data_IF_982179210354
#
_entry.id   IF_982179210354
#
_cell.length_a   1.000
_cell.length_b   1.000
_cell.length_c   1.000
_cell.angle_alpha   90.00
_cell.angle_beta   90.00
_cell.angle_gamma   90.00
#
_symmetry.space_group_name_H-M   'P 1'
#
loop_
_entity.id
_entity.type
_entity.pdbx_description
1 polymer ?
#
# COMPACT_ATOMS: atom_id res chain seq x y z
N UNK A 1 10.40 19.19 -3.92
CA UNK A 1 9.12 20.29 -4.80
C UNK A 1 8.71 19.16 -6.24
N UNK A 2 9.30 18.48 -6.68
CA UNK A 2 9.17 17.42 -8.03
C UNK A 2 8.32 16.05 -7.98
N UNK A 3 8.80 15.68 -6.53
CA UNK A 3 7.80 14.30 -6.26
C UNK A 3 5.99 14.65 -6.25
N UNK A 4 5.62 16.24 -6.24
CA UNK A 4 4.47 16.53 -6.50
C UNK A 4 3.81 16.57 -7.09
N UNK A 5 4.64 16.59 -8.11
CA UNK A 5 4.06 16.61 -9.79
C UNK A 5 3.24 16.14 -10.59
N UNK A 6 4.48 14.79 -9.87
CA UNK A 6 4.20 13.32 -10.77
C UNK A 6 3.44 12.56 -10.38
N UNK A 7 2.47 13.28 -9.15
CA UNK A 7 1.92 12.69 -8.23
C UNK A 7 0.62 13.22 -8.88
N UNK A 8 0.81 13.97 -9.64
CA UNK A 8 -0.94 14.82 -10.06
C UNK A 8 -1.56 14.64 -11.24
N UNK A 9 -0.37 14.07 -12.17
CA UNK A 9 -0.52 13.15 -13.49
C UNK A 9 -1.27 11.81 -12.86
N UNK A 10 -1.31 11.21 -11.82
CA UNK A 10 -2.08 9.69 -11.29
C UNK A 10 -3.00 10.46 -10.73
N UNK A 11 -3.72 11.59 -10.35
CA UNK A 11 -4.68 12.01 -10.37
C UNK A 11 -6.18 11.74 -10.87
N UNK A 12 -5.60 11.38 -11.96
CA UNK A 12 -7.03 11.31 -12.75
C UNK A 12 -7.98 10.02 -13.10
N UNK A 13 -6.98 9.08 -12.35
CA UNK A 13 -7.48 7.68 -12.05
C UNK A 13 -8.14 7.08 -10.95
N UNK A 14 -8.76 8.40 -10.17
CA UNK A 14 -9.19 7.51 -8.43
C UNK A 14 -10.39 7.03 -8.83
N UNK A 15 -10.03 5.67 -8.17
CA UNK A 15 -11.33 4.77 -7.64
C UNK A 15 -12.05 5.19 -6.52
N UNK A 16 -13.27 4.55 -6.49
CA UNK A 16 -13.44 4.97 -5.01
C UNK A 16 -13.11 4.77 -3.80
N UNK A 17 -12.14 3.59 -3.90
CA UNK A 17 -11.43 2.97 -2.43
C UNK A 17 -10.57 4.24 -2.44
N UNK A 18 -9.82 5.49 -3.00
CA UNK A 18 -8.46 6.27 -2.66
C UNK A 18 -9.36 7.98 -1.97
N UNK A 19 -10.73 7.48 -1.91
CA UNK A 19 -11.51 8.96 -1.26
C UNK A 19 -11.01 8.75 0.34
N UNK A 20 -11.10 7.68 0.77
CA UNK A 20 -10.55 7.84 2.29
C UNK A 20 -8.64 7.84 2.75
N UNK A 21 -8.11 7.38 1.59
CA UNK A 21 -6.77 8.32 1.52
C UNK A 21 -6.68 9.44 1.25
N UNK A 22 -7.16 9.65 0.64
CA UNK A 22 -7.46 11.63 0.35
C UNK A 22 -8.05 12.29 1.24
N UNK A 23 -8.87 11.94 2.23
CA UNK A 23 -9.39 12.58 3.36
C UNK A 23 -8.58 12.47 4.44
N UNK A 24 -7.82 11.37 4.69
CA UNK A 24 -6.70 11.41 5.90
C UNK A 24 -5.54 12.08 5.44
N UNK A 25 -5.22 12.40 4.39
CA UNK A 25 -4.14 13.18 3.81
C UNK A 25 -4.24 14.37 3.92
N UNK A 26 -5.70 15.05 3.87
CA UNK A 26 -6.20 15.79 4.07
C UNK A 26 -5.73 16.83 5.65
N UNK A 27 -6.13 15.53 6.04
CA UNK A 27 -6.18 15.85 7.37
C UNK A 27 -5.29 16.30 8.26
N UNK A 28 -4.23 15.30 7.80
CA UNK A 28 -2.70 15.31 8.30
C UNK A 28 -2.27 16.60 7.77
N UNK A 29 -1.99 16.41 6.28
CA UNK A 29 -1.37 17.79 5.43
C UNK A 29 -2.36 18.99 6.26
N UNK A 30 -3.42 19.33 6.08
CA UNK A 30 -3.50 20.37 7.09
C UNK A 30 -3.15 20.63 8.54
N UNK A 31 -3.54 19.96 9.51
CA UNK A 31 -3.30 20.13 10.65
C UNK A 31 -1.69 20.25 11.08
N UNK A 32 -0.41 19.31 10.17
CA UNK A 32 0.92 19.23 10.12
C UNK A 32 1.09 20.98 10.64
N UNK A 33 1.61 21.89 9.64
CA UNK A 33 1.49 23.35 9.48
C UNK A 33 1.16 24.02 10.92
N UNK A 34 -0.07 24.02 11.09
CA UNK A 34 -1.12 24.60 12.81
C UNK A 34 -0.05 23.87 13.77
N UNK A 35 0.30 22.47 14.07
CA UNK A 35 1.18 21.98 15.03
C UNK A 35 1.88 22.34 15.06
N UNK A 36 2.66 22.40 14.20
CA UNK A 36 4.29 22.93 14.33
C UNK A 36 4.47 23.95 14.61
N UNK A 37 3.48 24.83 14.37
CA UNK A 37 3.70 26.41 14.86
C UNK A 37 3.51 26.29 16.25
N UNK A 38 1.92 26.18 16.72
CA UNK A 38 2.26 25.98 17.96
C UNK A 38 3.02 25.40 18.75
N UNK A 39 3.60 24.04 18.11
CA UNK A 39 5.10 23.66 18.82
C UNK A 39 6.38 24.61 18.80
N UNK A 40 6.66 25.74 18.20
CA UNK A 40 7.75 26.43 18.10
C UNK A 40 7.25 27.49 19.02
N UNK A 41 5.91 27.94 19.16
CA UNK A 41 5.83 29.29 20.22
C UNK A 41 4.85 28.00 21.23
N UNK A 42 5.24 27.35 22.58
CA UNK A 42 4.61 26.92 23.49
C UNK A 42 3.99 28.27 24.45
N UNK A 43 4.31 29.63 24.51
CA UNK A 43 3.98 30.41 25.63
C UNK A 43 2.13 30.62 25.05
N UNK A 44 1.70 30.37 24.47
CA UNK A 44 0.15 30.58 23.93
C UNK A 44 -0.78 29.91 24.90
N UNK A 45 -1.79 30.51 24.82
CA UNK A 45 -3.03 29.53 25.81
C UNK A 45 -2.93 28.35 25.24
N UNK A 46 -3.53 27.37 25.90
CA UNK A 46 -3.63 25.74 26.12
C UNK A 46 -5.14 25.68 24.88
N UNK A 47 -5.82 26.40 25.49
CA UNK A 47 -7.23 26.48 24.31
C UNK A 47 -6.75 26.44 22.95
N UNK A 48 -5.81 26.72 22.29
CA UNK A 48 -5.85 27.25 20.78
C UNK A 48 -4.68 25.79 20.58
N UNK A 49 -4.16 24.78 21.33
CA UNK A 49 -3.60 23.90 20.67
C UNK A 49 -4.64 22.88 21.08
N UNK A 50 -5.64 22.90 22.43
CA UNK A 50 -7.27 21.73 22.49
C UNK A 50 -7.48 21.81 20.82
N UNK A 51 -7.46 23.18 20.58
CA UNK A 51 -9.37 23.38 19.40
C UNK A 51 -8.43 22.41 18.24
N UNK A 52 -7.29 22.69 17.93
CA UNK A 52 -6.59 21.95 16.46
C UNK A 52 -6.30 20.80 16.91
N UNK A 53 -6.27 19.71 17.88
CA UNK A 53 -5.94 18.60 18.50
C UNK A 53 -7.25 17.66 18.18
N UNK A 54 -8.26 18.50 18.99
CA UNK A 54 -10.47 18.05 18.98
C UNK A 54 -10.47 17.96 17.20
N UNK A 55 -9.83 19.33 16.31
CA UNK A 55 -10.69 18.72 15.39
C UNK A 55 -9.88 17.90 14.37
N UNK A 56 -8.66 17.44 14.58
CA UNK A 56 -7.82 16.61 13.95
C UNK A 56 -8.30 15.12 14.22
N UNK A 57 -8.63 14.92 15.51
CA UNK A 57 -9.26 13.92 16.24
C UNK A 57 -10.44 13.61 15.85
N UNK A 58 -11.01 14.59 15.70
CA UNK A 58 -12.60 14.25 14.93
C UNK A 58 -12.47 14.01 13.28
N UNK A 59 -11.70 14.62 12.69
CA UNK A 59 -10.98 14.00 11.33
C UNK A 59 -11.00 12.60 11.16
N UNK A 60 -10.08 12.33 11.92
CA UNK A 60 -9.57 10.59 12.30
C UNK A 60 -10.65 10.02 12.25
N UNK A 61 -11.61 10.22 13.64
CA UNK A 61 -12.52 9.42 13.83
C UNK A 61 -13.78 9.32 12.55
N UNK A 62 -13.76 9.59 11.43
CA UNK A 62 -13.71 9.21 9.99
C UNK A 62 -13.55 8.32 9.76
N UNK A 63 -12.79 7.40 9.93
CA UNK A 63 -12.14 6.14 9.54
C UNK A 63 -12.24 5.32 10.77
N UNK A 64 -12.81 5.33 11.58
CA UNK A 64 -12.58 4.56 12.96
C UNK A 64 -14.04 4.17 13.33
N UNK A 65 -14.28 3.01 12.93
CA UNK A 65 -15.87 2.09 13.47
C UNK A 65 -16.16 1.59 15.11
N UNK A 66 -14.94 1.87 15.63
CA UNK A 66 -15.38 1.41 17.04
C UNK A 66 -15.29 2.75 18.38
N UNK A 67 -14.80 4.04 17.58
CA UNK A 67 -15.10 5.46 18.69
C UNK A 67 -16.05 5.77 18.06
N UNK A 68 -16.72 6.88 18.94
CA UNK A 68 -17.56 7.99 18.26
C UNK A 68 -16.80 9.05 19.02
N UNK A 69 -17.80 10.22 18.24
CA UNK A 69 -17.35 11.87 18.75
C UNK A 69 -17.27 12.33 20.06
N UNK A 70 -18.15 11.40 20.80
CA UNK A 70 -18.09 11.19 22.55
C UNK A 70 -16.78 11.06 23.03
N UNK A 71 -15.85 10.54 22.64
CA UNK A 71 -14.56 10.10 23.13
C UNK A 71 -13.62 11.13 22.87
N UNK A 72 -14.10 12.48 22.44
CA UNK A 72 -13.07 13.46 22.58
C UNK A 72 -13.28 13.78 23.68
N UNK A 73 -12.29 14.07 24.77
CA UNK A 73 -13.07 14.95 26.26
C UNK A 73 -13.00 16.17 25.97
N UNK A 74 -13.68 16.95 27.17
CA UNK A 74 -14.09 18.59 27.18
C UNK A 74 -13.14 18.91 27.41
N UNK A 75 -12.56 20.21 26.78
CA UNK A 75 -11.80 21.13 27.34
C UNK A 75 -12.23 21.52 28.76
N UNK A 76 -11.06 21.42 30.00
CA UNK A 76 -11.21 21.56 31.13
C UNK A 76 -10.27 22.69 31.53
N UNK A 77 -10.18 24.12 31.59
CA UNK A 77 -8.95 24.79 31.60
C UNK A 77 -8.28 24.57 33.08
N UNK A 78 -9.35 24.42 34.01
CA UNK A 78 -8.89 23.93 35.29
C UNK A 78 -8.43 22.40 35.97
N UNK A 79 -8.35 21.72 34.91
CA UNK A 79 -8.09 20.55 35.47
C UNK A 79 -7.60 19.63 33.35
N UNK A 80 -6.23 20.30 33.48
CA UNK A 80 -5.98 20.00 31.90
C UNK A 80 -5.33 18.43 32.47
N UNK A 81 -5.02 17.64 32.94
CA UNK A 81 -4.66 16.15 33.51
C UNK A 81 -5.84 15.02 32.79
N UNK A 82 -7.26 15.85 32.69
CA UNK A 82 -8.33 15.32 32.23
C UNK A 82 -8.81 15.51 30.80
N UNK A 83 -8.26 15.79 30.24
CA UNK A 83 -8.53 16.91 28.52
C UNK A 83 -6.92 16.49 28.04
N UNK A 84 -5.99 16.24 28.21
CA UNK A 84 -4.72 16.53 27.23
C UNK A 84 -4.24 14.32 27.12
N UNK A 85 -3.83 14.30 28.36
CA UNK A 85 -3.38 12.75 28.33
C UNK A 85 -4.81 12.08 27.87
N UNK A 86 -5.99 12.09 27.91
CA UNK A 86 -6.90 11.20 27.61
C UNK A 86 -7.04 11.60 25.50
N UNK A 87 -6.62 12.83 25.77
CA UNK A 87 -6.49 13.11 24.08
C UNK A 87 -6.09 12.47 23.27
N UNK A 88 -4.39 12.76 23.75
CA UNK A 88 -3.17 12.55 22.91
C UNK A 88 -3.23 11.05 22.61
N UNK A 89 -4.04 9.72 24.09
CA UNK A 89 -3.72 8.87 23.93
C UNK A 89 -4.99 8.24 23.09
N UNK A 90 -6.13 8.68 22.20
CA UNK A 90 -6.94 8.58 21.58
C UNK A 90 -6.67 9.09 20.24
N UNK A 91 -5.65 10.28 19.80
CA UNK A 91 -5.07 10.81 19.06
C UNK A 91 -4.12 9.59 18.53
N UNK A 92 -2.98 9.06 18.90
CA UNK A 92 -2.45 7.65 19.21
C UNK A 92 -2.88 6.87 18.35
N UNK A 93 -3.51 6.43 19.16
CA UNK A 93 -4.72 4.96 18.69
C UNK A 93 -5.21 5.77 17.58
N UNK A 94 -5.62 6.60 17.37
CA UNK A 94 -6.50 6.62 16.28
C UNK A 94 -5.34 6.65 14.76
N UNK A 95 -3.87 7.80 15.25
CA UNK A 95 -3.37 7.23 13.88
C UNK A 95 -2.79 6.05 13.81
N UNK A 96 -2.47 5.17 14.60
CA UNK A 96 -2.33 3.85 14.61
C UNK A 96 -3.73 2.94 13.59
N UNK A 97 -4.66 2.72 14.01
CA UNK A 97 -5.83 2.81 13.45
C UNK A 97 -6.31 3.14 12.18
N UNK A 98 -5.94 4.62 12.09
CA UNK A 98 -6.45 5.13 10.53
C UNK A 98 -5.80 4.81 9.41
N UNK A 99 -4.45 4.66 9.64
CA UNK A 99 -3.68 4.26 8.67
C UNK A 99 -3.71 3.07 8.19
N UNK A 100 -4.46 3.04 7.27
CA UNK A 100 -4.48 1.78 5.82
C UNK A 100 -3.48 1.69 5.03
N UNK A 101 -2.24 1.23 5.43
CA UNK A 101 -1.04 0.46 4.52
C UNK A 101 -1.17 -0.61 4.98
N UNK A 102 -2.00 -0.99 4.62
CA UNK A 102 -1.60 -2.88 4.40
C UNK A 102 -1.16 -3.53 3.07
N UNK A 103 -1.11 -2.40 2.31
CA UNK A 103 -0.31 -2.54 1.14
C UNK A 103 0.83 -1.85 0.73
N UNK A 104 1.62 -2.54 0.42
CA UNK A 104 3.43 -2.29 0.08
C UNK A 104 3.32 -2.11 -1.60
N UNK A 105 3.62 -1.57 -2.24
CA UNK A 105 4.06 -1.53 -3.98
C UNK A 105 5.22 -1.79 -3.24
N UNK A 106 5.45 -2.87 -4.59
CA UNK A 106 6.96 -3.17 -4.66
C UNK A 106 7.33 -2.75 -5.92
N UNK A 107 8.56 -1.76 -6.55
CA UNK A 107 8.79 -1.79 -7.63
C UNK A 107 9.50 -2.90 -8.45
N UNK A 108 9.18 -3.12 -9.47
CA UNK A 108 9.66 -4.32 -10.29
C UNK A 108 10.59 -3.32 -11.32
N UNK A 109 11.94 -3.66 -11.67
CA UNK A 109 12.93 -3.45 -12.57
C UNK A 109 12.90 -3.98 -13.73
N UNK A 110 12.79 -4.09 -14.82
CA UNK A 110 12.66 -4.73 -15.95
C UNK A 110 14.32 -4.69 -16.58
N UNK A 111 14.92 -5.87 -16.63
CA UNK A 111 16.15 -6.45 -17.09
C UNK A 111 16.37 -5.54 -18.46
N UNK A 112 17.36 -5.93 -19.02
CA UNK A 112 18.45 -5.81 -20.17
C UNK A 112 17.38 -6.53 -21.67
N UNK A 113 17.35 -7.77 -20.97
CA UNK A 113 16.44 -8.65 -22.36
C UNK A 113 15.16 -8.46 -21.88
N UNK A 114 14.60 -7.73 -21.59
CA UNK A 114 12.53 -7.12 -21.62
C UNK A 114 12.48 -8.14 -20.72
N UNK A 115 12.20 -9.53 -21.14
CA UNK A 115 11.59 -10.62 -20.65
C UNK A 115 12.00 -10.40 -18.79
N UNK A 116 12.58 -10.30 -18.50
CA UNK A 116 12.60 -10.77 -16.68
C UNK A 116 12.83 -9.58 -15.86
N UNK A 117 11.88 -9.68 -15.04
CA UNK A 117 11.13 -8.59 -13.88
C UNK A 117 12.03 -8.84 -12.66
N UNK A 118 12.21 -7.84 -11.87
CA UNK A 118 12.94 -8.05 -10.75
C UNK A 118 12.73 -7.01 -9.62
N UNK A 119 12.25 -7.59 -8.38
CA UNK A 119 11.68 -6.83 -7.60
C UNK A 119 12.85 -6.85 -6.48
N UNK A 120 12.59 -6.36 -5.35
CA UNK A 120 13.09 -6.19 -4.13
C UNK A 120 12.66 -6.10 -2.81
N UNK A 121 12.20 -7.49 -1.92
CA UNK A 121 11.52 -7.54 -0.75
C UNK A 121 12.00 -7.49 0.49
N UNK A 122 12.52 -5.94 0.67
CA UNK A 122 13.41 -5.63 2.16
C UNK A 122 12.46 -5.31 3.14
N UNK A 123 11.00 -5.06 2.96
CA UNK A 123 10.01 -4.51 3.98
C UNK A 123 10.73 -5.83 4.89
N UNK A 124 10.16 -5.58 5.85
CA UNK A 124 10.37 -6.95 7.39
C UNK A 124 8.69 -7.41 7.36
N UNK A 125 7.76 -6.76 7.50
CA UNK A 125 6.66 -6.59 7.27
C UNK A 125 5.80 -7.88 6.54
N UNK A 126 6.72 -8.38 5.43
CA UNK A 126 6.42 -8.92 4.21
C UNK A 126 6.29 -10.57 4.71
N UNK A 127 7.57 -10.53 5.51
CA UNK A 127 7.77 -11.82 5.86
C UNK A 127 6.85 -12.22 7.28
N UNK A 128 5.78 -11.44 8.16
CA UNK A 128 5.10 -11.33 8.78
C UNK A 128 4.07 -12.28 8.46
N UNK A 129 3.99 -11.95 6.94
CA UNK A 129 2.33 -12.54 6.35
C UNK A 129 2.20 -11.67 5.40
N UNK A 130 1.84 -11.79 3.98
CA UNK A 130 1.61 -11.23 2.98
C UNK A 130 1.06 -12.17 1.97
N UNK A 131 -0.25 -11.66 0.83
CA UNK A 131 -1.04 -12.08 -0.03
C UNK A 131 -0.25 -10.69 -1.08
N UNK A 132 0.66 -11.54 -1.99
CA UNK A 132 0.73 -10.82 -3.08
C UNK A 132 0.44 -10.90 -4.42
N UNK A 133 -0.10 -9.47 -5.37
CA UNK A 133 -0.78 -9.78 -6.09
C UNK A 133 -0.04 -8.62 -7.65
N UNK A 134 0.05 -9.07 -8.65
CA UNK A 134 0.36 -8.85 -9.82
C UNK A 134 -0.76 -7.98 -10.49
N UNK A 135 -0.37 -6.39 -10.48
CA UNK A 135 -1.19 -5.67 -11.59
C UNK A 135 -0.43 -5.77 -13.25
N UNK A 136 -1.25 -6.22 -14.46
CA UNK A 136 -0.73 -6.35 -15.58
C UNK A 136 -1.22 -5.89 -16.50
N UNK A 137 -0.64 -4.83 -16.68
CA UNK A 137 -1.00 -3.84 -18.16
C UNK A 137 -0.46 -4.78 -19.75
N UNK A 138 -1.13 -5.13 -20.40
CA UNK A 138 -0.53 -5.49 -22.04
C UNK A 138 -1.15 -5.23 -23.03
N UNK A 139 -0.85 -5.01 -24.35
CA UNK A 139 -1.73 -4.63 -25.66
C UNK A 139 -2.76 -5.49 -25.61
N UNK A 140 -2.33 -6.96 -25.27
CA UNK A 140 -3.45 -7.79 -25.44
C UNK A 140 -5.08 -7.71 -24.93
N UNK A 141 -5.91 -8.18 -25.80
CA UNK A 141 -6.90 -7.89 -24.74
C UNK A 141 -7.21 -8.87 -23.49
N UNK A 142 -8.40 -8.20 -22.70
CA UNK A 142 -8.10 -8.57 -21.37
C UNK A 142 -8.51 -10.09 -21.05
N UNK A 143 -9.44 -10.50 -21.93
CA UNK A 143 -9.93 -11.83 -21.88
C UNK A 143 -8.65 -13.38 -22.58
N UNK A 144 -7.75 -12.74 -23.34
CA UNK A 144 -6.65 -13.55 -23.67
C UNK A 144 -5.25 -13.54 -22.41
N UNK A 145 -5.68 -11.95 -22.12
CA UNK A 145 -4.18 -12.01 -20.65
C UNK A 145 -4.39 -13.01 -19.61
N UNK A 146 -5.86 -13.13 -19.24
CA UNK A 146 -6.23 -13.19 -18.18
C UNK A 146 -6.06 -14.85 -18.94
N UNK A 147 -6.29 -15.68 -19.96
CA UNK A 147 -5.96 -16.81 -19.88
C UNK A 147 -4.63 -17.33 -20.34
N UNK A 148 -3.47 -16.86 -20.81
CA UNK A 148 -2.29 -17.12 -21.37
C UNK A 148 -1.16 -16.56 -20.29
N UNK A 149 -1.76 -15.12 -19.24
CA UNK A 149 -0.73 -14.88 -19.11
C UNK A 149 0.08 -15.69 -17.37
N UNK A 150 -1.43 -16.72 -16.29
CA UNK A 150 -1.35 -17.67 -15.50
C UNK A 150 -0.21 -18.70 -16.46
N UNK A 151 -0.36 -19.01 -17.97
CA UNK A 151 0.65 -20.45 -18.39
C UNK A 151 1.73 -19.70 -18.82
N UNK A 152 2.08 -18.62 -19.31
CA UNK A 152 3.20 -18.34 -19.84
C UNK A 152 4.01 -17.57 -18.51
N UNK A 153 3.68 -17.01 -18.03
CA UNK A 153 4.47 -15.62 -17.53
C UNK A 153 4.84 -16.91 -16.04
N UNK A 154 5.95 -16.91 -15.87
CA UNK A 154 6.92 -18.12 -14.44
C UNK A 154 7.34 -16.69 -13.98
N UNK A 155 7.33 -17.02 -12.08
CA UNK A 155 7.55 -16.60 -10.71
C UNK A 155 8.37 -16.92 -10.19
N UNK A 156 9.28 -16.86 -9.55
CA UNK A 156 10.56 -17.41 -8.97
C UNK A 156 11.54 -16.41 -8.13
N UNK A 157 12.79 -16.92 -7.23
CA UNK A 157 13.63 -16.11 -6.37
C UNK A 157 15.27 -16.06 -7.57
N UNK A 158 15.49 -14.65 -7.54
CA UNK A 158 16.95 -14.18 -8.28
C UNK A 158 18.10 -15.44 -8.60
N UNK A 159 17.84 -16.23 -6.81
CA UNK A 159 19.16 -16.88 -6.69
C UNK A 159 19.50 -18.20 -7.29
N UNK A 160 18.60 -18.32 -8.50
CA UNK A 160 18.29 -19.41 -9.59
C UNK A 160 19.29 -18.96 -11.19
N UNK A 161 20.20 -18.07 -10.81
CA UNK A 161 21.00 -17.34 -11.81
C UNK A 161 22.13 -17.97 -12.99
N UNK A 162 21.48 -19.32 -12.98
CA UNK A 162 22.84 -20.42 -13.87
C UNK A 162 21.86 -20.74 -15.47
N UNK A 163 20.59 -20.49 -15.40
CA UNK A 163 19.27 -21.23 -16.29
C UNK A 163 17.98 -20.47 -16.46
N UNK A 164 18.50 -19.81 -17.09
CA UNK A 164 17.06 -18.90 -17.56
C UNK A 164 15.82 -20.33 -18.57
N UNK A 165 16.69 -21.27 -18.79
CA UNK A 165 16.13 -22.57 -19.33
C UNK A 165 15.36 -23.04 -18.52
N UNK A 166 15.73 -23.52 -17.23
CA UNK A 166 15.04 -24.51 -15.86
C UNK A 166 14.54 -23.68 -15.19
N UNK A 167 14.48 -22.49 -14.79
CA UNK A 167 13.44 -21.33 -14.09
C UNK A 167 11.69 -22.49 -13.82
N UNK A 168 11.65 -23.46 -15.57
CA UNK A 168 10.14 -24.37 -15.71
C UNK A 168 10.03 -25.34 -14.23
N UNK A 169 10.89 -25.50 -13.40
CA UNK A 169 10.74 -26.80 -12.35
C UNK A 169 10.05 -26.53 -10.78
N UNK A 170 10.03 -24.95 -10.61
CA UNK A 170 8.98 -24.64 -9.30
C UNK A 170 8.91 -23.09 -9.48
N UNK A 171 7.89 -23.12 -10.75
CA UNK A 171 7.29 -21.79 -10.54
C UNK A 171 6.35 -21.46 -9.66
N UNK A 172 5.99 -20.11 -8.39
CA UNK A 172 5.19 -19.91 -7.95
C UNK A 172 4.01 -19.65 -8.78
N UNK A 173 2.63 -20.30 -8.25
CA UNK A 173 1.69 -20.48 -9.58
C UNK A 173 0.61 -19.31 -9.27
N UNK A 174 0.58 -18.46 -10.47
CA UNK A 174 -0.07 -17.21 -10.71
C UNK A 174 -1.87 -17.37 -10.81
N UNK A 175 -2.84 -17.14 -10.55
CA UNK A 175 -4.07 -17.04 -10.36
C UNK A 175 -4.47 -15.65 -11.12
N UNK A 176 -5.57 -16.05 -11.99
CA UNK A 176 -6.71 -15.17 -12.18
C UNK A 176 -7.28 -14.42 -11.03
N UNK A 177 -7.54 -12.91 -11.18
CA UNK A 177 -8.68 -12.81 -9.83
C UNK A 177 -9.76 -12.48 -11.03
N UNK A 178 -11.05 -12.98 -10.11
CA UNK A 178 -12.50 -12.39 -10.39
C UNK A 178 -12.46 -11.28 -9.65
N UNK A 179 -12.10 -10.45 -8.77
CA UNK A 179 -12.18 -8.98 -8.10
C UNK A 179 -10.78 -9.11 -7.41
N UNK A 180 -10.49 -7.89 -7.22
CA UNK A 180 -9.61 -7.59 -6.73
C UNK A 180 -9.94 -6.83 -5.48
N UNK A 181 -9.04 -7.08 -4.69
CA UNK A 181 -9.23 -6.84 -3.24
C UNK A 181 -9.16 -5.67 -2.57
N UNK A 182 -10.03 -4.92 -2.32
CA UNK A 182 -10.42 -3.58 -1.85
C UNK A 182 -9.34 -2.49 -1.42
N UNK A 183 -8.25 -3.07 -1.12
CA UNK A 183 -6.92 -2.68 -0.10
C UNK A 183 -5.96 -2.54 -1.45
N UNK A 184 -6.18 -2.51 -2.86
CA UNK A 184 -5.45 -2.52 -4.39
C UNK A 184 -5.94 -1.67 -4.73
N UNK A 185 -4.79 -0.66 -5.63
CA UNK A 185 -5.87 0.42 -6.61
C UNK A 185 -5.87 -0.12 -7.88
N UNK A 186 -7.28 0.33 -7.90
CA UNK A 186 -8.24 -0.41 -9.18
C UNK A 186 -7.54 0.31 -10.41
N UNK A 187 -7.05 0.13 -11.51
CA UNK A 187 -6.64 0.73 -12.73
C UNK A 187 -7.76 -0.51 -13.88
N UNK A 188 -8.71 0.63 -14.64
CA UNK A 188 -9.33 0.00 -15.85
C UNK A 188 -8.69 -0.61 -16.46
N UNK A 189 -7.62 -0.51 -16.83
CA UNK A 189 -7.18 -1.18 -18.10
C UNK A 189 -5.92 -2.53 -17.58
N UNK A 190 -5.91 -2.32 -16.34
CA UNK A 190 -4.82 -3.45 -16.38
C UNK A 190 -5.59 -4.87 -15.33
N UNK A 191 -5.19 -5.74 -15.65
CA UNK A 191 -5.85 -7.30 -14.85
C UNK A 191 -4.84 -7.63 -13.84
N UNK A 192 -5.64 -8.16 -13.32
CA UNK A 192 -5.01 -8.75 -11.51
C UNK A 192 -4.87 -10.23 -11.46
N UNK A 193 -3.41 -10.41 -11.07
CA UNK A 193 -3.55 -11.90 -10.36
C UNK A 193 -2.90 -12.26 -9.30
N UNK A 194 -3.54 -13.01 -8.65
CA UNK A 194 -2.59 -13.21 -7.19
C UNK A 194 -1.72 -14.33 -7.42
N UNK A 195 -0.77 -14.20 -6.98
CA UNK A 195 0.98 -14.73 -6.23
C UNK A 195 0.33 -16.37 -5.36
N UNK A 196 0.24 -17.63 -5.74
CA UNK A 196 0.41 -18.66 -4.74
C UNK A 196 1.34 -18.90 -3.67
N UNK A 197 1.26 -18.24 -2.33
CA UNK A 197 2.75 -18.73 -1.60
C UNK A 197 2.12 -19.86 -0.87
N UNK A 198 1.65 -20.59 -1.02
CA UNK A 198 1.82 -22.02 -1.10
C UNK A 198 2.81 -22.57 -0.79
N UNK A 199 3.20 -22.44 -1.81
CA UNK A 199 4.58 -23.20 -2.55
C UNK A 199 5.76 -22.49 -1.81
N UNK A 200 6.53 -23.88 -1.99
CA UNK A 200 8.24 -23.74 -1.26
C UNK A 200 9.07 -22.59 -2.05
N UNK A 201 8.63 -22.89 -3.40
CA UNK A 201 9.46 -21.66 -4.26
C UNK A 201 9.06 -20.02 -3.53
N UNK A 202 7.82 -19.96 -2.97
CA UNK A 202 7.51 -19.23 -2.59
C UNK A 202 8.26 -18.19 -1.15
N UNK A 203 8.67 -19.12 -0.50
CA UNK A 203 9.06 -19.47 0.93
C UNK A 203 10.15 -19.01 0.42
N UNK A 204 11.15 -19.38 -0.50
CA UNK A 204 12.45 -19.07 -1.08
C UNK A 204 12.28 -17.65 -1.62
N UNK A 205 11.83 -17.24 -2.22
CA UNK A 205 11.40 -15.93 -2.82
C UNK A 205 11.52 -14.87 -1.49
N UNK A 206 10.45 -15.24 -0.38
CA UNK A 206 10.35 -14.55 0.65
C UNK A 206 11.77 -14.04 1.99
N UNK A 207 12.22 -15.61 1.96
CA UNK A 207 13.74 -16.27 2.37
C UNK A 207 14.94 -14.76 1.80
N UNK A 208 15.04 -15.34 0.46
CA UNK A 208 16.14 -14.37 -0.30
C UNK A 208 15.70 -13.09 -0.52
N UNK A 209 14.88 -12.44 0.09
CA UNK A 209 14.20 -11.28 -0.26
C UNK A 209 14.13 -10.37 -1.05
N UNK A 210 14.14 -11.22 -2.51
CA UNK A 210 13.72 -10.71 -4.05
C UNK A 210 13.19 -11.46 -4.76
N UNK A 211 12.32 -10.97 -5.65
CA UNK A 211 11.56 -11.56 -6.57
C UNK A 211 11.78 -11.43 -7.91
N UNK A 212 11.42 -12.32 -8.95
CA UNK A 212 11.78 -12.36 -10.64
C UNK A 212 10.87 -12.90 -10.88
N UNK A 213 10.27 -12.11 -11.62
CA UNK A 213 8.92 -12.72 -12.95
C UNK A 213 9.82 -12.60 -14.46
N UNK A 214 9.01 -13.63 -14.94
CA UNK A 214 9.57 -13.94 -16.52
C UNK A 214 8.24 -13.75 -17.32
N UNK A 215 8.19 -12.81 -18.42
CA UNK A 215 7.07 -12.38 -18.82
C UNK A 215 8.08 -12.87 -20.64
N UNK A 216 7.21 -13.51 -21.12
CA UNK A 216 7.78 -13.71 -22.94
C UNK A 216 7.40 -12.31 -23.33
N UNK A 217 8.06 -12.01 -24.67
CA UNK A 217 7.39 -10.92 -25.41
C UNK A 217 6.34 -11.37 -26.63
N UNK A 218 5.94 -12.70 -26.21
CA UNK A 218 4.71 -13.04 -27.13
C UNK A 218 3.32 -12.74 -26.05
N UNK A 219 3.56 -11.84 -24.92
CA UNK A 219 2.58 -11.26 -24.53
C UNK A 219 2.08 -9.71 -24.12
N UNK A 220 2.91 -9.17 -25.66
CA UNK A 220 3.31 -7.33 -25.83
C UNK A 220 3.87 -7.26 -25.16
N UNK A 221 3.59 -5.70 -24.97
CA UNK A 221 4.39 -4.70 -24.04
C UNK A 221 3.70 -4.67 -23.02
N UNK A 222 4.07 -5.88 -21.95
CA UNK A 222 3.71 -6.13 -20.61
C UNK A 222 4.22 -4.97 -19.68
N UNK A 223 3.50 -4.86 -18.82
CA UNK A 223 3.95 -4.01 -17.45
C UNK A 223 3.63 -4.73 -16.08
N UNK A 224 4.43 -4.85 -15.78
CA UNK A 224 4.36 -5.34 -14.37
C UNK A 224 4.29 -4.30 -13.03
N UNK A 225 3.25 -4.42 -11.89
CA UNK A 225 3.37 -4.26 -10.66
C UNK A 225 2.85 -4.59 -9.90
N UNK A 226 3.92 -4.68 -9.24
CA UNK A 226 3.61 -6.04 -7.71
C UNK A 226 3.52 -5.13 -6.56
N UNK A 227 2.00 -5.81 -5.60
CA UNK A 227 1.52 -5.37 -3.99
C UNK A 227 1.25 -5.93 -3.38
N UNK A 228 2.05 -6.18 -2.22
CA UNK A 228 1.96 -7.04 -1.24
C UNK A 228 1.09 -6.77 0.16
N UNK A 229 0.04 -7.40 0.27
CA UNK A 229 -1.30 -6.49 0.90
C UNK A 229 -1.08 -7.92 2.66
N UNK A 230 -0.50 -7.17 3.52
CA UNK A 230 -0.42 -7.86 5.06
C UNK A 230 -1.45 -8.26 5.50
N UNK A 231 -1.19 -9.60 5.96
CA UNK A 231 -2.31 -10.13 6.35
C UNK A 231 -2.56 -9.70 7.99
N UNK A 232 -3.33 -10.06 8.90
CA UNK A 232 -3.75 -9.38 9.85
C UNK A 232 -3.45 -10.78 10.93
#
# INVERSE_FOLDING_TARGET
MAMRRESNARMADFAVADVSLFWLLNALNSAEPVLSELHQDPSRHPELLYRELARLAGSLLTFSLEHHLEAIPRYRHASPEQVFPPLFALLDMLLEVSLPSRVIAIALEQGADREIWRGRLHDARLREGADFYLSVRSSLPPHQLQSRFPQLCKAGSHDDVAEVVNIALSGIAIKPLSHVPAAIPLRLENQYFALDLSTDAARAMLEAGNCTFYSPESLGDVKLELFAVLRS
#
